data_IF_329886131578
#
_entry.id   IF_329886131578
#
_cell.length_a   1.000
_cell.length_b   1.000
_cell.length_c   1.000
_cell.angle_alpha   90.00
_cell.angle_beta   90.00
_cell.angle_gamma   90.00
#
_symmetry.space_group_name_H-M   'P 1'
#
loop_
_entity.id
_entity.type
_entity.pdbx_description
1 polymer ?
#
# COMPACT_ATOMS: atom_id res chain seq x y z
N UNK A 1 15.60 -16.09 40.44
CA UNK A 1 15.69 -16.91 39.20
C UNK A 1 14.10 -17.06 38.99
N UNK A 2 13.39 -18.32 39.19
CA UNK A 2 12.11 -17.97 39.07
C UNK A 2 10.47 -16.89 39.03
N UNK A 3 10.72 -16.55 40.17
CA UNK A 3 9.98 -15.17 40.01
C UNK A 3 10.42 -14.39 38.82
N UNK A 4 11.72 -14.07 38.53
CA UNK A 4 11.90 -13.43 37.08
C UNK A 4 11.76 -13.89 36.08
N UNK A 5 11.61 -15.07 36.22
CA UNK A 5 11.15 -15.89 34.60
C UNK A 5 9.37 -15.98 34.67
N UNK A 6 8.92 -16.01 35.79
CA UNK A 6 7.55 -15.64 35.90
C UNK A 6 7.11 -14.37 35.68
N UNK A 7 7.60 -13.09 35.62
CA UNK A 7 7.34 -11.81 35.36
C UNK A 7 7.88 -11.93 34.03
N UNK A 8 8.61 -11.94 32.67
CA UNK A 8 9.13 -11.97 31.86
C UNK A 8 8.12 -13.37 31.01
N UNK A 9 7.46 -14.35 31.22
CA UNK A 9 6.53 -15.09 30.73
C UNK A 9 5.23 -14.18 30.93
N UNK A 10 4.86 -13.38 32.15
CA UNK A 10 3.69 -12.56 32.07
C UNK A 10 3.53 -11.41 31.25
N UNK A 11 4.58 -10.86 30.79
CA UNK A 11 4.87 -9.85 30.03
C UNK A 11 4.83 -10.30 28.58
N UNK A 12 5.40 -11.07 28.32
CA UNK A 12 5.22 -11.76 26.74
C UNK A 12 3.54 -12.26 26.44
N UNK A 13 3.13 -12.95 27.61
CA UNK A 13 1.74 -12.94 27.36
C UNK A 13 0.56 -12.09 27.35
N UNK A 14 1.10 -11.19 28.16
CA UNK A 14 0.75 -9.52 28.10
C UNK A 14 0.58 -9.08 26.23
N UNK A 15 2.15 -8.77 26.22
CA UNK A 15 2.59 -8.38 24.79
C UNK A 15 1.68 -8.99 23.92
N UNK A 16 1.46 -10.05 23.86
CA UNK A 16 0.68 -11.89 23.08
C UNK A 16 -0.58 -10.90 22.97
N UNK A 17 -1.24 -10.46 23.63
CA UNK A 17 -2.72 -9.84 23.80
C UNK A 17 -3.01 -8.87 23.21
N UNK A 18 -2.20 -7.85 23.46
CA UNK A 18 -1.98 -6.54 23.07
C UNK A 18 -1.71 -6.14 21.44
N UNK A 19 -1.14 -7.52 20.67
CA UNK A 19 -0.72 -7.35 19.78
C UNK A 19 -1.82 -7.92 18.21
N UNK A 20 -2.41 -6.46 17.66
CA UNK A 20 -2.98 -6.89 16.50
C UNK A 20 -2.59 -8.03 15.64
N UNK A 21 -3.36 -8.77 15.32
CA UNK A 21 -3.80 -9.92 14.65
C UNK A 21 -3.31 -9.46 13.43
N UNK A 22 -1.99 -9.64 12.63
CA UNK A 22 -1.85 -9.44 11.25
C UNK A 22 -2.82 -10.25 10.37
N UNK A 23 -3.91 -8.75 9.88
CA UNK A 23 -5.01 -9.80 8.69
C UNK A 23 -4.47 -10.35 7.88
N UNK A 24 -5.38 -11.39 7.27
CA UNK A 24 -5.46 -12.12 5.87
C UNK A 24 -5.08 -11.37 4.99
N UNK A 25 -3.71 -10.93 4.64
CA UNK A 25 -3.01 -10.65 3.52
C UNK A 25 -2.03 -11.92 2.59
N UNK A 26 -2.15 -11.83 2.00
CA UNK A 26 -1.22 -12.88 0.63
C UNK A 26 -0.61 -12.22 -0.21
N UNK A 27 0.23 -12.40 -0.56
CA UNK A 27 1.14 -12.27 -2.18
C UNK A 27 0.82 -13.07 -2.98
N UNK A 28 0.64 -12.40 -4.41
CA UNK A 28 0.80 -13.29 -5.64
C UNK A 28 2.34 -13.88 -5.47
N UNK A 29 1.93 -15.22 -5.98
CA UNK A 29 3.86 -15.48 -6.40
C UNK A 29 4.55 -15.40 -7.16
N UNK A 30 3.54 -14.90 -8.72
CA UNK A 30 4.08 -13.94 -9.82
C UNK A 30 3.97 -12.74 -9.46
N UNK A 31 5.40 -11.70 -9.81
CA UNK A 31 5.29 -10.37 -10.84
C UNK A 31 3.86 -10.50 -12.18
N UNK A 32 3.53 -9.64 -11.83
CA UNK A 32 2.88 -8.76 -12.86
C UNK A 32 2.71 -7.20 -13.42
N UNK A 33 2.62 -6.73 -14.89
CA UNK A 33 2.40 -6.12 -15.23
C UNK A 33 1.11 -5.20 -15.17
N UNK A 34 0.96 -4.28 -14.05
CA UNK A 34 -0.44 -3.43 -14.26
C UNK A 34 -0.14 -1.76 -15.00
N UNK A 35 -1.10 -1.40 -15.71
CA UNK A 35 -1.14 -0.40 -16.70
C UNK A 35 -1.97 0.82 -15.95
N UNK A 36 -1.97 1.76 -15.91
CA UNK A 36 -2.62 2.90 -15.42
C UNK A 36 -2.21 4.20 -15.19
N UNK A 37 -2.74 4.41 -14.29
CA UNK A 37 -2.66 6.48 -13.86
C UNK A 37 -2.28 6.28 -12.82
N UNK A 38 -0.31 6.94 -12.64
CA UNK A 38 -0.17 6.93 -11.26
C UNK A 38 -0.47 8.63 -10.33
N UNK A 39 -1.06 8.33 -9.71
CA UNK A 39 -0.84 9.63 -9.03
C UNK A 39 -0.43 9.35 -7.59
N UNK A 40 0.13 10.27 -6.72
CA UNK A 40 1.09 10.56 -6.11
C UNK A 40 0.97 11.85 -4.62
N UNK A 41 -0.28 12.07 -4.64
CA UNK A 41 -0.62 12.87 -3.71
C UNK A 41 -1.72 12.81 -3.34
N UNK A 42 -2.10 11.67 -1.72
CA UNK A 42 -1.15 12.03 -0.61
C UNK A 42 -0.14 11.15 -0.46
N UNK A 43 -0.26 9.94 -1.30
CA UNK A 43 0.65 8.61 -1.51
C UNK A 43 0.57 8.02 -2.93
N UNK A 44 1.58 7.51 -3.42
CA UNK A 44 1.27 6.88 -4.61
C UNK A 44 0.66 5.66 -5.14
N UNK A 45 -0.48 5.72 -6.15
CA UNK A 45 -1.25 4.94 -6.15
C UNK A 45 -1.62 4.89 -7.75
N UNK A 46 -1.38 3.19 -8.12
CA UNK A 46 -1.42 3.51 -9.67
C UNK A 46 -3.18 3.02 -9.89
N UNK A 47 -3.90 4.22 -10.54
CA UNK A 47 -5.37 4.12 -11.25
C UNK A 47 -5.28 2.91 -12.08
N UNK A 48 -5.82 1.60 -11.91
CA UNK A 48 -6.22 1.02 -13.07
C UNK A 48 -7.59 0.78 -13.66
N UNK A 49 -8.10 0.55 -15.05
CA UNK A 49 -9.47 -0.08 -15.12
C UNK A 49 -9.71 -1.66 -15.27
N UNK A 50 -10.43 -2.20 -14.33
CA UNK A 50 -11.25 -2.80 -14.39
C UNK A 50 -12.68 -3.70 -14.40
N UNK A 51 -12.95 -4.15 -15.51
CA UNK A 51 -14.50 -4.26 -15.89
C UNK A 51 -14.98 -2.97 -16.13
N UNK A 52 -14.35 -1.74 -16.57
CA UNK A 52 -15.05 -0.35 -16.74
C UNK A 52 -15.05 0.05 -15.54
N UNK A 53 -14.61 0.15 -14.57
CA UNK A 53 -14.40 0.54 -13.31
C UNK A 53 -12.91 0.85 -12.88
N UNK A 54 -12.60 2.43 -12.70
CA UNK A 54 -11.52 2.82 -11.93
C UNK A 54 -10.85 1.69 -10.43
N UNK A 55 -10.14 1.40 -10.22
CA UNK A 55 -9.52 0.82 -9.61
C UNK A 55 -8.47 1.13 -8.82
N UNK A 56 -7.96 1.80 -7.38
CA UNK A 56 -6.76 1.92 -6.79
C UNK A 56 -6.26 1.23 -6.52
N UNK A 57 -4.91 1.03 -6.85
CA UNK A 57 -3.88 0.06 -6.04
C UNK A 57 -2.94 1.11 -5.45
N UNK A 58 -2.73 0.97 -4.08
CA UNK A 58 -1.84 1.64 -3.40
C UNK A 58 -0.60 1.11 -3.58
N UNK A 59 0.42 1.51 -3.94
CA UNK A 59 2.09 1.38 -4.25
C UNK A 59 3.06 1.11 -2.98
N UNK A 60 3.20 0.00 -2.59
CA UNK A 60 4.42 -0.60 -1.99
C UNK A 60 5.42 -0.59 -1.94
N UNK A 61 6.62 -0.31 -1.46
CA UNK A 61 7.46 -1.23 -1.82
C UNK A 61 8.37 -2.47 -0.44
N UNK A 62 9.38 -3.27 -1.38
CA UNK A 62 9.98 -4.12 -0.07
C UNK A 62 10.86 -3.37 0.53
N UNK A 63 10.97 -3.92 2.24
CA UNK A 63 12.35 -3.69 2.87
C UNK A 63 12.41 -2.19 3.38
N UNK A 64 11.42 -2.24 4.02
CA UNK A 64 11.13 -0.36 5.16
C UNK A 64 11.04 0.63 3.98
N UNK A 65 11.22 0.45 2.30
CA UNK A 65 11.63 1.52 1.97
C UNK A 65 9.72 2.14 1.39
N UNK A 66 9.75 3.69 0.82
CA UNK A 66 8.79 3.84 0.35
C UNK A 66 8.50 3.60 -1.45
N UNK A 67 7.61 3.54 -1.58
CA UNK A 67 7.07 3.11 -3.25
C UNK A 67 7.87 4.16 -4.03
N UNK A 68 7.76 5.47 -3.26
CA UNK A 68 8.29 6.69 -3.78
C UNK A 68 9.85 6.92 -4.28
N UNK A 69 10.84 5.98 -3.54
CA UNK A 69 11.76 5.44 -3.70
C UNK A 69 11.88 5.00 -5.22
N UNK A 70 11.54 4.08 -6.02
CA UNK A 70 11.49 3.55 -7.05
C UNK A 70 10.60 4.24 -7.77
N UNK A 71 9.93 4.93 -7.40
CA UNK A 71 9.07 6.09 -8.39
C UNK A 71 10.16 7.55 -9.14
N UNK A 72 11.33 7.65 -8.53
CA UNK A 72 11.88 8.92 -8.15
C UNK A 72 12.12 9.29 -10.03
N UNK A 73 12.44 10.17 -10.10
CA UNK A 73 12.12 10.55 -11.24
C UNK A 73 11.12 10.22 -12.39
N UNK A 74 10.10 9.68 -12.17
CA UNK A 74 9.27 9.46 -13.07
C UNK A 74 8.10 10.20 -12.90
N UNK A 75 7.30 10.98 -13.77
CA UNK A 75 5.95 11.62 -13.84
C UNK A 75 4.63 11.14 -13.42
N UNK A 76 3.92 12.31 -13.01
CA UNK A 76 2.60 11.47 -12.92
C UNK A 76 2.12 10.84 -13.99
N UNK A 77 0.82 10.62 -14.24
CA UNK A 77 0.53 10.50 -15.55
C UNK A 77 -0.02 8.79 -16.06
N UNK A 78 0.12 8.16 -17.32
CA UNK A 78 -0.30 6.62 -17.67
C UNK A 78 1.33 6.08 -17.58
N UNK A 79 1.41 4.94 -16.78
CA UNK A 79 2.29 4.36 -16.61
C UNK A 79 1.88 2.57 -16.50
N UNK A 80 3.40 1.61 -17.09
CA UNK A 80 3.23 0.40 -16.76
C UNK A 80 4.33 -0.09 -15.67
N UNK A 81 3.51 -0.75 -14.49
CA UNK A 81 4.63 -1.14 -13.48
C UNK A 81 4.19 -2.75 -13.16
N UNK A 82 5.77 -2.99 -13.29
CA UNK A 82 6.25 -4.62 -12.50
C UNK A 82 6.07 -4.82 -10.94
N UNK A 83 5.39 -6.38 -10.45
CA UNK A 83 5.39 -6.11 -8.99
C UNK A 83 4.42 -7.18 -8.49
N UNK A 84 4.09 -7.35 -7.53
CA UNK A 84 3.43 -8.31 -6.87
C UNK A 84 1.90 -7.77 -6.35
N UNK A 85 0.86 -8.15 -6.86
CA UNK A 85 -0.66 -7.95 -6.31
C UNK A 85 -0.71 -8.46 -4.90
N UNK A 86 -1.10 -7.73 -4.12
CA UNK A 86 -1.46 -7.95 -2.70
C UNK A 86 -2.48 -7.94 -2.06
N UNK A 87 -3.34 -8.90 -1.93
CA UNK A 87 -4.75 -9.30 -1.79
C UNK A 87 -5.05 -8.79 0.02
N UNK A 88 -6.02 -8.14 0.38
CA UNK A 88 -6.44 -8.29 1.69
C UNK A 88 -7.99 -8.63 1.93
N UNK A 89 -8.14 -10.00 2.59
CA UNK A 89 -10.02 -10.25 2.86
C UNK A 89 -10.19 -8.93 3.79
N UNK A 90 -9.51 -8.69 4.47
CA UNK A 90 -10.66 -7.61 5.60
C UNK A 90 -10.33 -6.39 4.82
N UNK A 91 -10.00 -5.49 3.89
CA UNK A 91 -10.05 -4.42 2.93
C UNK A 91 -10.55 -4.57 1.25
N UNK A 92 -11.77 -5.54 1.21
CA UNK A 92 -11.95 -5.71 0.00
C UNK A 92 -11.76 -4.96 -1.26
N UNK A 93 -12.04 -2.98 -0.69
CA UNK A 93 -11.99 -1.96 -1.86
C UNK A 93 -10.56 -1.13 -1.72
N UNK A 94 -9.09 -1.74 -1.11
CA UNK A 94 -8.29 -1.27 -1.13
C UNK A 94 -7.21 -2.04 -1.46
N UNK A 95 -6.70 -2.09 -3.07
CA UNK A 95 -5.91 -3.23 -3.38
C UNK A 95 -4.22 -2.93 -3.27
N UNK A 96 -3.15 -3.72 -3.21
CA UNK A 96 -2.01 -3.25 -2.71
C UNK A 96 -1.01 -3.44 -3.82
N UNK A 97 -0.16 -2.74 -4.62
CA UNK A 97 0.70 -3.54 -5.61
C UNK A 97 2.22 -3.47 -4.74
N UNK A 98 2.74 -4.31 -4.70
CA UNK A 98 4.17 -3.96 -4.23
C UNK A 98 5.48 -4.30 -5.63
N UNK A 99 6.05 -2.77 -5.45
CA UNK A 99 7.11 -2.72 -6.70
C UNK A 99 8.45 -2.58 -6.04
N UNK A 100 9.32 -3.02 -6.86
CA UNK A 100 10.96 -2.77 -6.54
C UNK A 100 11.55 -2.08 -7.83
N UNK A 101 13.03 -2.03 -7.43
CA UNK A 101 13.85 -1.65 -8.08
C UNK A 101 13.90 -1.56 -9.44
N UNK A 102 13.27 -2.76 -10.46
CA UNK A 102 13.13 -2.90 -11.26
C UNK A 102 11.33 -2.13 -11.90
N UNK A 103 10.54 -1.91 -11.57
CA UNK A 103 9.32 -1.73 -11.44
C UNK A 103 8.69 -1.09 -12.66
N UNK A 104 9.33 0.52 -12.50
CA UNK A 104 9.07 0.89 -14.02
C UNK A 104 9.70 0.08 -15.59
N UNK A 105 8.63 -0.63 -16.44
CA UNK A 105 8.69 -0.96 -17.37
C UNK A 105 8.72 0.13 -18.54
N UNK A 106 8.89 0.43 -19.17
CA UNK A 106 9.60 1.67 -20.39
C UNK A 106 7.75 1.35 -21.10
N UNK A 107 7.15 2.73 -21.12
CA UNK A 107 5.58 2.68 -21.44
C UNK A 107 5.49 2.46 -22.95
N UNK A 108 5.46 0.79 -23.03
CA UNK A 108 4.37 0.43 -23.98
C UNK A 108 3.15 0.99 -24.29
N UNK A 109 2.40 0.83 -25.73
CA UNK A 109 1.56 1.56 -25.49
C UNK A 109 0.67 2.00 -24.47
N UNK A 110 0.58 3.11 -24.39
CA UNK A 110 0.20 3.26 -22.44
C UNK A 110 -1.75 3.69 -23.11
N UNK A 111 -2.05 2.96 -22.33
CA UNK A 111 -4.10 3.44 -22.37
C UNK A 111 -4.29 4.59 -22.56
N UNK A 112 -5.25 4.93 -23.09
CA UNK A 112 -5.79 6.13 -23.66
C UNK A 112 -6.46 6.53 -22.03
N UNK A 113 -6.04 8.55 -21.73
CA UNK A 113 -6.01 8.89 -20.79
C UNK A 113 -7.35 9.01 -20.30
N UNK A 114 -7.32 8.32 -18.82
CA UNK A 114 -8.52 7.93 -17.90
C UNK A 114 -8.85 9.47 -17.69
N UNK A 115 -10.20 9.25 -17.43
CA UNK A 115 -10.91 10.44 -17.20
C UNK A 115 -10.52 10.83 -15.81
N UNK A 116 -10.58 12.21 -15.85
CA UNK A 116 -9.90 12.94 -14.34
C UNK A 116 -11.45 12.33 -13.24
N UNK A 117 -10.02 12.51 -12.59
CA UNK A 117 -10.98 11.80 -11.04
C UNK A 117 -11.62 12.89 -10.22
N UNK A 118 -13.28 13.15 -10.28
CA UNK A 118 -13.46 14.03 -9.04
C UNK A 118 -13.49 13.46 -7.78
N UNK A 119 -12.46 14.34 -7.36
CA UNK A 119 -12.52 14.75 -6.04
C UNK A 119 -13.56 15.36 -5.13
N UNK A 120 -14.47 14.79 -4.41
CA UNK A 120 -15.71 15.00 -3.57
C UNK A 120 -15.50 15.38 -1.96
N UNK A 121 -15.02 16.99 -1.83
CA UNK A 121 -14.18 16.83 -0.05
C UNK A 121 -15.57 16.09 1.06
N UNK A 122 -15.07 15.35 1.43
CA UNK A 122 -15.39 15.03 2.65
C UNK A 122 -16.48 16.05 3.86
N UNK A 123 -15.12 17.11 3.85
CA UNK A 123 -15.69 17.90 4.76
C UNK A 123 -14.40 17.62 5.68
N UNK A 124 -14.36 18.63 6.60
CA UNK A 124 -13.58 18.82 7.77
C UNK A 124 -13.41 17.73 9.37
N UNK A 125 -12.48 16.90 9.55
CA UNK A 125 -12.50 16.41 10.72
C UNK A 125 -11.34 16.74 11.80
N UNK A 126 -12.02 17.14 12.93
CA UNK A 126 -11.00 17.72 13.73
C UNK A 126 -10.79 16.29 14.99
N UNK A 127 -9.56 16.12 15.02
CA UNK A 127 -9.26 15.19 16.08
C UNK A 127 -8.46 15.70 16.67
N UNK A 128 -8.82 15.34 18.21
CA UNK A 128 -8.23 15.85 19.65
C UNK A 128 -7.58 14.69 20.43
N UNK A 129 -6.27 14.35 20.55
CA UNK A 129 -5.65 13.33 20.70
C UNK A 129 -3.96 13.66 20.78
N UNK A 130 -2.94 12.73 21.03
CA UNK A 130 -2.04 12.52 20.74
C UNK A 130 -2.02 11.42 19.67
N UNK A 131 -1.12 11.81 18.53
CA UNK A 131 -1.00 10.51 17.12
C UNK A 131 0.24 10.03 17.59
N UNK A 132 0.12 8.61 18.10
CA UNK A 132 1.30 8.15 18.61
C UNK A 132 1.36 7.15 17.43
N UNK A 133 2.46 7.36 16.33
CA UNK A 133 2.94 6.66 15.62
C UNK A 133 3.85 5.41 16.49
N UNK A 134 3.73 4.28 16.44
CA UNK A 134 4.44 3.34 17.50
C UNK A 134 5.39 2.88 16.42
N UNK A 135 5.21 3.32 14.93
CA UNK A 135 6.72 2.69 14.40
C UNK A 135 8.06 4.15 14.27
N UNK A 136 7.95 5.34 15.31
CA UNK A 136 8.83 5.93 15.55
C UNK A 136 9.57 5.93 16.62
#
# INVERSE_FOLDING_TARGET
VLLLIGLVALDLYVISLMQQRPGPGSWAETPVVLSGELSRDPYPILWTEESGRRVPYMLIADTKRSAETFLAGVPSGPIALTGLVITRTDFPGLKMFEIGANAVTEAGTLPAPMAPVQSEALGEVALKGEIVDSKC
#
